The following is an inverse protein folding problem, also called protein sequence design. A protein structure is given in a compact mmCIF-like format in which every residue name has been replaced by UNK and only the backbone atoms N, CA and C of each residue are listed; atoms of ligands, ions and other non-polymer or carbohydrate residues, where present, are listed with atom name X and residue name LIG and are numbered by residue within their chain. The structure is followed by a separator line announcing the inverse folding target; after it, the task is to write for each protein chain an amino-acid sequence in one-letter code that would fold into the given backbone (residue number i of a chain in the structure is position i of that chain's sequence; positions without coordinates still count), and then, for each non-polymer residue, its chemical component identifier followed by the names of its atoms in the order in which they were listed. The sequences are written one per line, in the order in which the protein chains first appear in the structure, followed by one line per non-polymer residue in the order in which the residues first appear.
data_IF_010772656629
#
_entry.id   IF_010772656629
#
_cell.length_a   1.000
_cell.length_b   1.000
_cell.length_c   1.000
_cell.angle_alpha   90.00
_cell.angle_beta   90.00
_cell.angle_gamma   90.00
#
_symmetry.space_group_name_H-M   'P 1'
#
loop_
_entity.id
_entity.type
_entity.pdbx_description
1 polymer ?
#
# COMPACT_ATOMS: atom_id res chain seq x y z
N UNK A 1 -35.61 47.97 14.75
CA UNK A 1 -35.56 47.81 13.15
C UNK A 1 -34.73 46.24 13.57
N UNK A 2 -35.87 45.45 13.81
CA UNK A 2 -34.83 44.17 14.08
C UNK A 2 -35.10 43.29 12.86
N UNK A 3 -33.73 42.94 12.81
CA UNK A 3 -33.39 42.41 11.42
C UNK A 3 -32.89 41.03 12.18
N UNK A 4 -34.23 40.12 11.97
CA UNK A 4 -34.08 38.78 12.17
C UNK A 4 -33.08 38.23 11.02
N UNK A 5 -31.94 37.85 11.17
CA UNK A 5 -31.09 36.63 10.61
C UNK A 5 -31.66 35.63 10.26
N UNK A 6 -32.28 35.44 9.17
CA UNK A 6 -32.86 33.70 8.83
C UNK A 6 -31.99 33.21 9.03
N UNK A 7 -32.21 31.90 9.65
CA UNK A 7 -31.62 30.91 9.20
C UNK A 7 -31.41 30.31 8.22
N UNK A 8 -31.04 30.62 7.22
CA UNK A 8 -30.52 29.48 6.09
C UNK A 8 -30.33 28.32 6.71
N UNK A 9 -31.47 27.40 6.88
CA UNK A 9 -31.38 25.92 7.08
C UNK A 9 -30.29 25.80 5.75
N UNK A 10 -29.02 25.00 6.11
CA UNK A 10 -27.99 24.28 5.37
C UNK A 10 -29.26 22.86 4.60
N UNK A 11 -29.16 23.45 3.53
CA UNK A 11 -29.63 22.50 2.32
C UNK A 11 -29.14 21.42 2.81
N UNK A 12 -29.82 20.27 3.36
CA UNK A 12 -29.35 18.69 3.47
C UNK A 12 -28.73 18.53 2.50
N UNK A 13 -28.25 17.65 1.82
CA UNK A 13 -27.49 16.68 0.88
C UNK A 13 -28.86 15.83 0.43
N UNK A 14 -29.85 16.52 0.15
CA UNK A 14 -31.08 15.88 -0.38
C UNK A 14 -31.18 15.80 -1.33
N UNK A 15 -30.20 16.40 -1.96
CA UNK A 15 -29.60 15.09 -3.29
C UNK A 15 -29.37 13.67 -3.79
N UNK A 16 -28.82 13.37 -2.16
CA UNK A 16 -28.77 11.85 -1.99
C UNK A 16 -30.11 11.36 -2.26
N UNK A 17 -31.57 11.64 -2.97
CA UNK A 17 -32.46 10.71 -2.98
C UNK A 17 -32.74 9.32 -2.67
N UNK A 18 -33.16 8.95 -1.73
CA UNK A 18 -34.08 8.10 -1.54
C UNK A 18 -34.07 6.74 -1.53
N UNK A 19 -32.77 6.31 -2.64
CA UNK A 19 -32.37 4.84 -2.65
C UNK A 19 -31.61 4.35 -1.59
N UNK A 20 -32.53 3.28 -1.04
CA UNK A 20 -31.42 3.02 0.49
C UNK A 20 -30.09 2.02 -0.46
N UNK A 21 -29.44 2.09 0.45
CA UNK A 21 -27.74 1.48 0.09
C UNK A 21 -27.90 0.23 -0.36
N UNK A 22 -27.40 -0.06 -1.79
CA UNK A 22 -27.80 -1.25 -2.41
C UNK A 22 -26.59 -2.12 -1.79
N UNK A 23 -27.22 -3.36 -2.28
CA UNK A 23 -26.13 -4.64 -2.15
C UNK A 23 -24.84 -4.89 -2.74
N UNK A 24 -24.56 -3.69 -3.83
CA UNK A 24 -23.57 -3.80 -4.73
C UNK A 24 -22.90 -2.62 -4.17
N UNK A 25 -23.12 -1.42 -3.45
CA UNK A 25 -22.55 -1.07 -2.85
C UNK A 25 -21.90 -1.43 -1.32
N UNK A 26 -22.69 -2.16 -0.70
CA UNK A 26 -21.60 -2.92 0.37
C UNK A 26 -20.97 -3.57 0.33
N UNK A 27 -21.14 -4.46 -0.82
CA UNK A 27 -19.94 -5.67 -1.59
C UNK A 27 -18.84 -5.01 -1.80
N UNK A 28 -19.08 -3.85 -2.64
CA UNK A 28 -17.92 -3.01 -3.19
C UNK A 28 -17.06 -2.30 -2.10
N UNK A 29 -17.71 -2.20 -1.14
CA UNK A 29 -16.96 -1.10 -0.06
C UNK A 29 -16.21 -2.80 1.34
N UNK A 30 -17.15 -4.05 0.83
CA UNK A 30 -16.22 -4.62 1.88
C UNK A 30 -15.18 -5.60 1.16
N UNK A 31 -15.33 -5.35 -0.80
CA UNK A 31 -14.25 -5.93 -1.22
C UNK A 31 -12.87 -5.25 -0.99
N UNK A 32 -13.50 -3.55 -1.47
CA UNK A 32 -12.14 -2.38 -1.35
C UNK A 32 -11.27 -2.57 -0.32
N UNK A 33 -12.30 -2.67 0.91
CA UNK A 33 -11.33 -2.75 2.27
C UNK A 33 -10.65 -3.97 2.60
N UNK A 34 -11.60 -5.41 2.00
CA UNK A 34 -10.31 -6.83 1.92
C UNK A 34 -9.70 -6.43 1.11
N UNK A 35 -9.48 -5.84 0.18
CA UNK A 35 -8.20 -5.51 -0.38
C UNK A 35 -7.21 -5.08 -0.05
N UNK A 36 -7.50 -3.55 0.73
CA UNK A 36 -6.30 -2.78 1.63
C UNK A 36 -5.62 -4.08 2.69
N UNK A 37 -6.87 -4.63 3.46
CA UNK A 37 -6.51 -5.69 4.70
C UNK A 37 -5.79 -6.91 3.71
N UNK A 38 -6.10 -7.56 3.05
CA UNK A 38 -4.77 -8.45 2.13
C UNK A 38 -3.54 -7.95 1.65
N UNK A 39 -3.49 -6.15 1.34
CA UNK A 39 -2.77 -6.03 0.85
C UNK A 39 -1.31 -5.32 1.72
N UNK A 40 -2.03 -4.79 3.57
CA UNK A 40 -1.43 -4.89 4.44
C UNK A 40 -0.71 -6.00 5.12
N UNK A 41 -1.17 -7.09 4.62
CA UNK A 41 -1.40 -8.56 5.46
C UNK A 41 -0.08 -9.19 4.42
N UNK A 42 0.12 -8.82 3.26
CA UNK A 42 1.01 -9.07 2.67
C UNK A 42 2.82 -8.54 2.60
N UNK A 43 2.03 -6.90 3.19
CA UNK A 43 3.68 -5.90 2.96
C UNK A 43 4.25 -6.57 4.69
N UNK A 44 3.16 -7.03 5.45
CA UNK A 44 3.51 -7.63 6.79
C UNK A 44 4.27 -8.70 6.71
N UNK A 45 3.99 -9.69 6.19
CA UNK A 45 4.34 -11.16 6.04
C UNK A 45 5.75 -11.06 5.19
N UNK A 46 6.08 -9.58 3.52
CA UNK A 46 7.44 -9.55 3.74
C UNK A 46 7.96 -8.80 4.07
N UNK A 47 7.65 -8.36 5.04
CA UNK A 47 8.47 -7.57 5.88
C UNK A 47 9.29 -8.47 7.40
N UNK A 48 8.48 -9.42 7.77
CA UNK A 48 9.24 -10.23 8.45
C UNK A 48 9.42 -11.54 7.62
N UNK A 49 9.27 -11.88 6.43
CA UNK A 49 10.16 -12.47 5.22
C UNK A 49 11.35 -11.90 4.89
N UNK A 50 11.39 -10.56 4.98
CA UNK A 50 12.68 -9.89 4.40
C UNK A 50 13.70 -10.06 5.63
N UNK A 51 13.56 -10.42 6.64
CA UNK A 51 14.20 -10.00 8.40
C UNK A 51 15.18 -11.83 8.17
N UNK A 52 14.52 -12.60 7.84
CA UNK A 52 14.54 -14.12 7.79
C UNK A 52 15.10 -14.61 6.29
N UNK A 53 14.91 -15.97 6.33
CA UNK A 53 15.62 -17.05 5.15
C UNK A 53 14.35 -16.26 3.95
N UNK A 54 15.12 -15.79 2.41
CA UNK A 54 14.15 -15.82 1.34
C UNK A 54 13.79 -16.67 0.94
N UNK A 55 12.43 -16.48 0.72
CA UNK A 55 12.13 -17.91 -1.00
C UNK A 55 11.60 -16.84 -2.10
N UNK A 56 11.67 -17.49 -3.26
CA UNK A 56 11.20 -17.02 -4.27
C UNK A 56 9.90 -16.59 -4.47
N UNK A 57 8.99 -17.02 -3.83
CA UNK A 57 7.50 -16.86 -3.70
C UNK A 57 7.79 -14.97 -3.69
N UNK A 58 8.67 -14.48 -2.76
CA UNK A 58 8.56 -13.15 -2.06
C UNK A 58 8.68 -11.72 -2.79
N UNK A 59 9.48 -12.79 -3.98
CA UNK A 59 9.16 -11.50 -5.10
C UNK A 59 8.60 -11.27 -5.93
N UNK A 60 8.05 -12.33 -6.15
CA UNK A 60 6.32 -12.41 -6.80
C UNK A 60 5.48 -11.87 -5.95
N UNK A 61 5.28 -11.62 -4.89
CA UNK A 61 4.09 -11.62 -4.05
C UNK A 61 4.74 -9.79 -3.59
N UNK A 62 6.00 -9.40 -3.77
CA UNK A 62 6.26 -7.89 -3.75
C UNK A 62 5.87 -7.47 -5.01
N UNK A 63 6.05 -8.11 -6.00
CA UNK A 63 5.49 -7.77 -7.70
C UNK A 63 4.43 -7.53 -7.53
N UNK A 64 3.22 -8.66 -6.86
CA UNK A 64 1.72 -8.47 -7.17
C UNK A 64 1.30 -7.29 -6.20
N UNK A 65 1.82 -7.19 -4.81
CA UNK A 65 1.40 -5.69 -3.92
C UNK A 65 2.01 -4.66 -4.79
N UNK A 66 3.41 -4.02 -5.35
CA UNK A 66 3.15 -3.46 -6.40
C UNK A 66 2.03 -2.90 -7.28
N UNK A 67 2.26 -4.21 -7.85
CA UNK A 67 1.01 -3.69 -9.44
C UNK A 67 -0.28 -3.66 -8.34
N UNK A 68 -1.17 -4.40 -7.76
CA UNK A 68 -2.17 -3.99 -7.21
C UNK A 68 -2.02 -2.47 -6.44
N UNK A 69 -1.28 -2.24 -5.87
CA UNK A 69 -0.69 -0.77 -5.06
C UNK A 69 -0.95 0.67 -6.79
N UNK A 70 0.07 0.15 -7.80
CA UNK A 70 -0.37 1.10 -9.01
C UNK A 70 -1.90 1.02 -9.57
N UNK A 71 -2.78 0.15 -9.61
CA UNK A 71 -3.77 0.11 -9.78
C UNK A 71 -4.55 0.67 -8.94
N UNK A 72 -4.92 0.72 -7.39
CA UNK A 72 -5.45 1.36 -6.62
C UNK A 72 -5.18 3.14 -6.58
N UNK A 73 -3.66 3.42 -6.80
CA UNK A 73 -3.96 4.36 -7.00
C UNK A 73 -4.23 5.54 -8.39
N UNK A 74 -4.19 4.62 -9.57
CA UNK A 74 -4.59 4.91 -10.93
C UNK A 74 -6.35 5.20 -10.31
N UNK A 75 -6.96 4.37 -10.05
CA UNK A 75 -8.37 4.93 -9.87
C UNK A 75 -8.85 5.92 -8.73
N UNK A 76 -7.95 5.54 -7.62
CA UNK A 76 -7.93 7.18 -6.25
C UNK A 76 -7.36 8.59 -7.26
N UNK A 77 -6.58 8.83 -8.07
CA UNK A 77 -6.12 9.69 -8.61
C UNK A 77 -7.36 9.90 -9.95
N UNK A 78 -7.47 9.17 -10.72
CA UNK A 78 -8.70 9.55 -11.79
C UNK A 78 -9.84 10.31 -10.82
N UNK A 79 -10.16 10.06 -9.52
CA UNK A 79 -11.38 10.51 -9.00
C UNK A 79 -11.36 11.81 -8.40
N UNK A 80 -10.01 11.94 -7.64
CA UNK A 80 -9.56 13.30 -7.70
C UNK A 80 -9.46 14.00 -9.46
N UNK A 81 -8.85 13.79 -10.36
CA UNK A 81 -9.30 14.41 -11.15
C UNK A 81 -10.44 14.26 -11.72
N UNK A 82 -11.55 13.57 -11.60
CA UNK A 82 -12.80 13.81 -12.43
C UNK A 82 -13.36 15.21 -11.01
N UNK A 83 -13.24 14.88 -10.22
CA UNK A 83 -13.52 16.17 -8.27
C UNK A 83 -13.12 17.05 -9.31
N UNK A 84 -11.96 17.32 -9.96
CA UNK A 84 -11.28 18.62 -10.36
C UNK A 84 -12.08 19.22 -11.45
N UNK A 85 -11.99 18.04 -12.37
CA UNK A 85 -13.04 18.86 -13.59
C UNK A 85 -14.28 19.03 -13.28
N UNK A 86 -14.86 18.38 -12.85
CA UNK A 86 -16.22 18.47 -12.17
C UNK A 86 -16.75 20.01 -11.32
N UNK A 87 -15.63 20.43 -10.53
CA UNK A 87 -14.99 22.03 -9.93
C UNK A 87 -14.95 23.31 -10.67
N UNK A 88 -14.07 22.71 -11.84
CA UNK A 88 -13.84 23.64 -12.71
C UNK A 88 -15.45 24.12 -13.44
N UNK A 89 -16.14 23.60 -13.62
CA UNK A 89 -17.56 23.50 -14.47
C UNK A 89 -18.63 23.98 -13.22
N UNK A 90 -18.31 24.07 -12.12
CA UNK A 90 -19.47 24.23 -11.11
C UNK A 90 -18.99 24.37 -9.54
N UNK A 91 -17.68 25.36 -9.45
CA UNK A 91 -16.90 26.00 -8.38
C UNK A 91 -18.16 26.39 -7.09
N UNK A 92 -19.64 26.47 -7.74
CA UNK A 92 -19.93 26.71 -5.95
C UNK A 92 -21.17 25.49 -5.56
N UNK A 93 -21.00 24.53 -6.65
CA UNK A 93 -21.39 22.99 -6.36
C UNK A 93 -21.09 22.03 -5.29
N UNK A 94 -22.04 21.53 -4.27
CA UNK A 94 -21.14 20.51 -3.86
C UNK A 94 -19.94 19.61 -4.43
N UNK A 95 -19.31 19.03 -3.78
CA UNK A 95 -17.88 17.94 -3.86
C UNK A 95 -19.12 16.70 -5.04
N UNK A 96 -18.63 16.36 -6.07
CA UNK A 96 -18.99 15.57 -6.93
C UNK A 96 -17.96 14.22 -6.62
N UNK A 97 -18.55 12.89 -7.08
CA UNK A 97 -17.91 11.76 -7.11
C UNK A 97 -19.05 11.16 -8.32
N UNK A 98 -18.18 10.41 -9.15
CA UNK A 98 -18.37 9.22 -9.42
C UNK A 98 -19.38 8.07 -9.16
N UNK A 99 -20.48 8.00 -10.44
CA UNK A 99 -20.66 6.91 -9.92
C UNK A 99 -20.77 5.64 -8.26
N UNK A 100 -19.34 5.75 -8.74
CA UNK A 100 -18.85 4.23 -8.09
C UNK A 100 -18.21 4.65 -7.20
N UNK A 101 -17.34 5.82 -7.06
CA UNK A 101 -17.05 6.36 -5.68
C UNK A 101 -18.26 6.32 -4.95
N UNK A 102 -19.34 7.27 -5.07
CA UNK A 102 -20.31 7.45 -4.68
C UNK A 102 -20.95 6.07 -4.09
N UNK A 103 -20.90 5.25 -4.82
CA UNK A 103 -21.57 3.91 -4.13
C UNK A 103 -20.99 3.38 -3.37
N UNK A 104 -19.44 3.28 -3.33
CA UNK A 104 -18.45 3.05 -2.50
C UNK A 104 -18.44 3.72 -1.18
N UNK A 105 -18.87 4.72 -1.30
CA UNK A 105 -18.60 5.61 -0.18
C UNK A 105 -20.09 5.85 0.97
N UNK A 106 -21.03 5.00 0.06
CA UNK A 106 -22.47 4.96 0.90
C UNK A 106 -22.42 3.55 1.38
N UNK A 107 -21.73 2.21 1.00
CA UNK A 107 -21.22 1.23 1.18
C UNK A 107 -20.76 1.48 2.40
N UNK A 108 -19.47 2.27 2.57
CA UNK A 108 -18.37 2.67 3.98
C UNK A 108 -19.57 3.05 5.37
N UNK A 109 -20.10 4.23 4.29
CA UNK A 109 -21.29 5.16 5.53
C UNK A 109 -21.89 4.36 6.31
N UNK A 110 -22.52 2.64 6.09
CA UNK A 110 -23.08 1.60 6.64
C UNK A 110 -22.66 2.09 8.32
N UNK A 111 -21.39 1.94 8.46
CA UNK A 111 -20.67 2.05 9.60
C UNK A 111 -21.26 2.86 10.62
N UNK A 112 -22.00 4.31 9.95
CA UNK A 112 -22.80 5.18 11.38
C UNK A 112 -23.26 5.84 10.08
N UNK A 113 -24.72 5.16 9.56
CA UNK A 113 -25.66 6.28 8.94
C UNK A 113 -25.71 7.48 9.13
N UNK A 114 -26.24 7.76 10.66
CA UNK A 114 -26.20 8.96 10.71
C UNK A 114 -25.39 9.84 11.21
N UNK A 115 -23.88 9.56 9.99
CA UNK A 115 -22.68 10.44 9.74
C UNK A 115 -22.33 10.44 7.75
N UNK A 116 -23.35 11.40 7.59
CA UNK A 116 -22.89 11.39 6.37
C UNK A 116 -21.73 11.74 5.49
N UNK A 117 -21.07 12.18 6.13
CA UNK A 117 -19.68 12.03 6.01
C UNK A 117 -18.85 11.01 5.97
N UNK A 118 -19.19 10.26 7.16
CA UNK A 118 -18.19 9.09 7.02
C UNK A 118 -17.66 8.31 6.21
N UNK A 119 -18.70 8.00 5.11
CA UNK A 119 -18.26 7.23 4.24
C UNK A 119 -17.22 7.89 3.31
N UNK A 120 -17.28 9.03 2.94
CA UNK A 120 -16.03 9.66 2.04
C UNK A 120 -15.17 9.57 2.46
N UNK A 121 -14.70 9.74 4.30
CA UNK A 121 -13.35 9.52 4.67
C UNK A 121 -13.12 8.77 4.90
N UNK A 122 -13.44 7.34 5.06
CA UNK A 122 -13.29 5.63 5.17
C UNK A 122 -12.69 5.09 3.76
N UNK A 123 -13.53 5.83 2.85
CA UNK A 123 -12.94 5.72 1.40
C UNK A 123 -11.81 5.87 1.08
N UNK A 124 -11.84 7.51 1.61
CA UNK A 124 -10.43 8.25 1.09
C UNK A 124 -9.10 7.50 1.76
N UNK A 125 -9.32 7.40 3.05
CA UNK A 125 -8.66 6.21 3.92
C UNK A 125 -8.09 4.89 3.17
N UNK A 126 -9.04 4.26 3.17
CA UNK A 126 -8.89 2.83 2.06
C UNK A 126 -8.02 3.08 1.14
N UNK A 127 -8.21 4.37 0.23
CA UNK A 127 -7.80 3.83 -1.08
C UNK A 127 -6.30 4.47 -0.69
N UNK A 128 -6.21 5.84 0.36
CA UNK A 128 -4.56 5.95 0.74
C UNK A 128 -3.97 4.70 1.30
N UNK A 129 -4.56 3.68 1.99
CA UNK A 129 -3.49 2.86 2.86
C UNK A 129 -3.67 1.53 1.35
N UNK A 130 -4.30 2.01 0.50
CA UNK A 130 -3.89 0.38 -0.83
C UNK A 130 -2.45 1.28 -1.71
N UNK A 131 -2.58 2.71 -1.86
CA UNK A 131 -1.32 3.31 -2.11
C UNK A 131 -0.33 3.16 -1.44
N UNK A 132 -0.41 3.08 -0.21
CA UNK A 132 0.75 3.21 0.75
C UNK A 132 1.69 1.90 0.66
N UNK A 133 0.64 1.13 0.53
CA UNK A 133 0.83 -0.35 1.00
C UNK A 133 1.74 -0.56 -0.32
N UNK A 134 1.32 -0.34 -1.67
CA UNK A 134 2.17 -0.36 -3.24
C UNK A 134 4.07 0.38 -3.26
N UNK A 135 3.75 1.28 -2.10
CA UNK A 135 5.01 2.13 -2.12
C UNK A 135 5.64 1.51 -1.21
N UNK A 136 5.61 1.07 -0.08
CA UNK A 136 5.77 0.45 0.68
C UNK A 136 6.59 -1.20 0.00
N UNK A 137 5.85 -1.86 -0.30
CA UNK A 137 6.05 -2.74 -1.56
C UNK A 137 7.75 -2.67 -2.62
N UNK A 138 7.88 -1.10 -2.87
CA UNK A 138 8.92 -1.02 -3.36
C UNK A 138 10.19 -0.79 -2.58
N UNK A 139 10.02 -0.02 -1.84
CA UNK A 139 10.76 0.08 -0.53
C UNK A 139 11.30 -1.51 0.07
N UNK A 140 10.39 -2.80 0.04
CA UNK A 140 10.80 -3.81 0.61
C UNK A 140 11.14 -4.52 -0.40
N UNK A 141 10.81 -4.52 -1.82
CA UNK A 141 11.41 -5.49 -2.64
C UNK A 141 12.88 -5.08 -2.94
N UNK A 142 12.96 -3.77 -2.91
CA UNK A 142 14.38 -2.94 -2.94
C UNK A 142 16.12 -3.54 -2.09
N UNK A 143 15.27 -3.51 -0.76
CA UNK A 143 15.91 -3.73 0.47
C UNK A 143 17.07 -4.62 0.40
N UNK A 144 16.67 -5.70 -0.48
CA UNK A 144 18.09 -6.45 -0.10
C UNK A 144 18.88 -6.22 -1.91
N UNK A 145 19.03 -5.57 -2.86
CA UNK A 145 19.67 -5.07 -3.55
C UNK A 145 20.69 -3.78 -2.90
N UNK A 146 21.70 -3.79 -4.50
CA UNK A 146 22.56 -2.74 -4.22
C UNK A 146 22.09 -1.71 -3.12
N UNK A 147 22.66 -0.56 -2.42
CA UNK A 147 22.16 0.10 -1.52
C UNK A 147 21.91 1.19 -2.29
N UNK A 148 22.03 1.82 -3.47
CA UNK A 148 21.73 3.34 -3.87
C UNK A 148 21.44 2.51 -5.18
N UNK A 149 20.12 2.71 -4.55
CA UNK A 149 19.05 2.10 -6.23
C UNK A 149 18.23 3.29 -5.59
N UNK A 150 17.58 4.18 -7.18
CA UNK A 150 16.83 5.34 -6.98
C UNK A 150 15.43 5.02 -6.81
N UNK A 151 15.06 3.56 -7.36
CA UNK A 151 13.74 3.39 -7.42
C UNK A 151 13.22 2.94 -5.88
N UNK A 152 15.04 2.58 -4.92
CA UNK A 152 14.41 2.98 -3.15
C UNK A 152 14.09 4.21 -2.64
N UNK A 153 15.07 5.50 -3.29
CA UNK A 153 15.21 6.58 -2.36
C UNK A 153 13.43 7.08 -3.10
N UNK A 154 13.15 7.12 -4.24
CA UNK A 154 12.25 7.28 -4.48
C UNK A 154 10.98 7.05 -3.85
N UNK A 155 10.79 5.52 -3.69
CA UNK A 155 9.85 4.73 -2.85
C UNK A 155 10.01 5.31 -1.62
N UNK A 156 10.80 5.51 -0.89
CA UNK A 156 10.86 6.20 0.55
C UNK A 156 10.52 7.38 0.85
N UNK A 157 10.60 8.41 -0.10
CA UNK A 157 10.03 9.90 0.00
C UNK A 157 8.87 9.78 -0.30
N UNK A 158 8.21 8.87 -1.29
CA UNK A 158 6.91 8.31 -1.56
C UNK A 158 6.15 7.93 -0.08
N UNK A 159 6.50 7.11 0.46
CA UNK A 159 5.72 6.36 1.77
C UNK A 159 6.04 7.70 2.97
N UNK A 160 6.99 8.39 2.66
CA UNK A 160 6.97 9.97 3.88
C UNK A 160 5.63 10.40 3.68
N UNK A 161 6.04 10.85 2.58
CA UNK A 161 4.52 11.65 1.96
C UNK A 161 3.12 11.22 2.03
N UNK A 162 3.15 9.84 1.40
CA UNK A 162 1.89 9.38 1.89
C UNK A 162 1.37 9.29 3.53
N UNK A 163 2.43 8.85 4.12
CA UNK A 163 2.00 8.66 5.07
C UNK A 163 1.57 9.79 5.87
N UNK A 164 2.37 11.22 5.76
CA UNK A 164 1.94 12.12 6.33
C UNK A 164 0.54 12.21 5.80
N UNK A 165 0.26 12.30 4.67
CA UNK A 165 -1.35 12.68 3.81
C UNK A 165 -2.10 11.17 4.56
N UNK A 166 -1.77 9.99 4.86
CA UNK A 166 -2.90 9.02 4.94
C UNK A 166 -2.88 9.35 6.69
N UNK A 167 -2.26 9.97 7.54
CA UNK A 167 -2.53 10.67 8.69
C UNK A 167 -3.40 11.40 8.83
N UNK A 168 -3.57 12.65 8.07
CA UNK A 168 -4.48 13.14 8.29
C UNK A 168 -5.98 12.46 7.53
N UNK A 169 -5.89 12.07 6.86
CA UNK A 169 -7.02 10.75 6.82
C UNK A 169 -7.49 9.84 7.96
N UNK A 170 -6.38 9.70 8.65
CA UNK A 170 -6.89 9.20 9.70
C UNK A 170 -8.12 10.21 10.70
N UNK A 171 -7.35 11.25 11.22
CA UNK A 171 -7.71 12.04 11.82
C UNK A 171 -9.06 12.70 11.29
N UNK A 172 -9.57 13.12 10.31
CA UNK A 172 -10.11 13.39 9.61
C UNK A 172 -11.61 12.30 9.51
N UNK A 173 -10.75 10.97 9.24
CA UNK A 173 -12.13 10.18 10.19
C UNK A 173 -12.81 10.20 11.43
N UNK A 174 -11.57 9.88 11.70
CA UNK A 174 -11.31 9.33 13.75
C UNK A 174 -12.58 10.92 14.35
N UNK A 175 -11.84 11.69 14.04
CA UNK A 175 -13.06 13.38 14.34
C UNK A 175 -14.39 13.47 13.87
N UNK A 176 -14.71 12.73 12.86
CA UNK A 176 -16.25 12.63 12.24
C UNK A 176 -16.82 11.15 12.88
N UNK A 177 -15.94 9.70 13.20
CA UNK A 177 -16.30 9.10 14.05
C UNK A 177 -16.29 9.14 15.47
N UNK A 178 -15.77 10.04 16.11
CA UNK A 178 -15.91 10.15 17.52
C UNK A 178 -17.07 11.47 17.61
N UNK A 179 -17.49 11.86 16.63
CA UNK A 179 -18.27 12.71 16.70
C UNK A 179 -18.40 14.59 17.02
N UNK A 180 -17.61 14.69 16.10
CA UNK A 180 -17.25 15.89 15.35
C UNK A 180 -18.46 15.97 14.67
N UNK A 181 -18.82 17.16 14.02
CA UNK A 181 -19.94 18.02 13.50
C UNK A 181 -19.19 17.82 12.24
N UNK A 182 -17.65 18.22 11.56
CA UNK A 182 -17.16 18.29 10.67
C UNK A 182 -15.72 17.12 10.46
N UNK A 183 -15.27 16.94 9.61
CA UNK A 183 -13.51 16.64 9.30
C UNK A 183 -12.86 17.70 9.84
N UNK A 184 -12.03 17.04 10.75
CA UNK A 184 -10.96 18.81 11.22
C UNK A 184 -9.81 17.24 10.97
N UNK A 185 -8.85 18.60 9.87
CA UNK A 185 -7.20 18.07 9.60
C UNK A 185 -6.75 19.32 8.43
N UNK A 186 -5.35 18.71 8.04
CA UNK A 186 -4.98 19.61 7.16
C UNK A 186 -5.63 20.54 5.89
N UNK A 187 -6.71 19.57 5.25
CA UNK A 187 -7.59 20.24 4.36
C UNK A 187 -9.09 20.95 4.79
N UNK A 188 -8.86 20.87 5.86
CA UNK A 188 -9.96 21.85 6.96
C UNK A 188 -9.58 22.96 7.23
N UNK A 189 -7.96 22.64 7.56
CA UNK A 189 -7.52 23.93 8.31
C UNK A 189 -7.78 23.75 9.58
N UNK A 190 -7.90 22.59 10.40
CA UNK A 190 -8.14 21.47 11.42
C UNK A 190 -9.84 22.42 11.51
N UNK A 191 -10.63 22.40 11.11
CA UNK A 191 -11.97 22.75 11.03
C UNK A 191 -12.30 23.95 10.95
N UNK A 192 -11.18 25.31 11.20
CA UNK A 192 -11.29 27.01 10.61
C UNK A 192 -12.20 27.09 9.48
N UNK A 193 -12.10 26.05 8.31
CA UNK A 193 -13.12 26.79 7.12
C UNK A 193 -14.26 26.63 7.49
N UNK A 194 -15.38 27.26 7.10
CA UNK A 194 -16.20 26.79 7.54
C UNK A 194 -17.07 26.34 6.35
N UNK A 195 -18.14 25.36 6.04
CA UNK A 195 -18.75 24.47 5.60
C UNK A 195 -19.38 25.43 4.20
N UNK A 196 -19.14 25.14 3.28
CA UNK A 196 -19.11 25.89 2.12
C UNK A 196 -18.50 25.31 0.53
N UNK A 197 -18.56 26.47 0.07
CA UNK A 197 -17.84 26.73 -1.40
C UNK A 197 -16.31 26.90 -1.07
N UNK A 198 -15.91 27.63 -0.08
CA UNK A 198 -14.72 27.68 0.08
C UNK A 198 -13.95 26.41 0.71
N UNK A 199 -14.34 25.70 1.49
CA UNK A 199 -14.08 24.57 1.95
C UNK A 199 -14.13 23.72 1.08
N UNK A 200 -15.60 23.24 0.36
CA UNK A 200 -15.07 22.11 -0.42
C UNK A 200 -14.01 22.95 -2.28
N UNK A 201 -13.82 24.00 -2.64
CA UNK A 201 -12.53 24.31 -3.39
C UNK A 201 -11.10 24.00 -2.57
N UNK A 202 -11.11 24.17 -1.15
CA UNK A 202 -9.54 24.16 -1.04
C UNK A 202 -9.35 22.28 -0.40
N UNK A 203 -10.44 21.79 -0.18
CA UNK A 203 -10.47 20.23 -0.09
C UNK A 203 -10.04 19.53 -1.35
N UNK A 204 -10.91 19.81 -2.53
CA UNK A 204 -10.39 19.44 -3.84
C UNK A 204 -9.16 19.62 -4.37
N UNK A 205 -8.43 20.77 -4.11
CA UNK A 205 -7.23 20.85 -4.39
C UNK A 205 -6.13 20.64 -4.04
N UNK A 206 -6.61 20.32 -2.49
CA UNK A 206 -5.61 19.88 -1.42
C UNK A 206 -5.77 18.66 -1.62
N UNK A 207 -6.75 17.60 -1.74
CA UNK A 207 -5.93 16.42 -1.98
C UNK A 207 -5.65 15.85 -3.59
N UNK A 208 -6.24 16.81 -4.47
CA UNK A 208 -5.28 16.60 -5.71
C UNK A 208 -4.10 16.76 -5.82
N UNK A 209 -3.44 17.68 -5.64
CA UNK A 209 -2.13 18.47 -5.45
C UNK A 209 -1.26 17.33 -4.88
N UNK A 210 -2.20 16.71 -3.80
CA UNK A 210 -1.06 15.86 -2.46
C UNK A 210 -1.28 14.64 -3.70
N UNK A 211 -2.30 13.62 -4.23
CA UNK A 211 -2.41 12.84 -5.21
C UNK A 211 -1.37 13.43 -6.62
N UNK A 212 -1.73 14.01 -7.14
CA UNK A 212 -0.90 13.98 -7.95
C UNK A 212 0.90 14.04 -7.86
N UNK A 213 1.14 14.61 -6.88
CA UNK A 213 2.71 14.44 -6.35
C UNK A 213 3.42 13.19 -5.94
N UNK A 214 2.45 12.38 -5.20
CA UNK A 214 2.11 10.98 -4.79
C UNK A 214 2.24 10.37 -6.00
N UNK A 215 1.82 10.46 -6.89
CA UNK A 215 1.52 9.66 -8.40
C UNK A 215 2.54 9.71 -8.92
N UNK A 216 3.69 11.40 -9.05
CA UNK A 216 4.47 11.15 -9.84
C UNK A 216 5.75 10.26 -9.28
N UNK A 217 5.75 10.70 -7.73
CA UNK A 217 6.78 9.95 -6.71
C UNK A 217 6.88 8.27 -7.48
N UNK A 218 5.39 7.81 -7.34
CA UNK A 218 5.15 6.34 -7.63
C UNK A 218 5.90 6.15 -9.13
N UNK A 219 5.29 7.04 -10.13
CA UNK A 219 5.63 6.79 -11.33
C UNK A 219 7.04 6.65 -11.58
N UNK A 220 7.61 7.34 -11.38
CA UNK A 220 9.31 7.60 -10.80
C UNK A 220 9.81 6.45 -10.14
N UNK A 221 9.02 5.94 -9.34
CA UNK A 221 9.57 4.99 -8.86
C UNK A 221 9.42 3.57 -9.18
N UNK A 222 8.29 3.42 -9.86
CA UNK A 222 8.31 2.22 -11.25
C UNK A 222 9.41 2.16 -12.20
N UNK A 223 9.15 3.44 -12.58
CA UNK A 223 10.57 3.99 -13.63
C UNK A 223 11.58 3.32 -13.28
N UNK A 224 12.18 3.66 -12.37
CA UNK A 224 13.00 3.25 -11.97
C UNK A 224 13.67 1.74 -11.20
N UNK A 225 12.54 1.01 -10.84
CA UNK A 225 12.38 -0.09 -10.46
C UNK A 225 12.43 -0.88 -11.71
N UNK A 226 11.89 -0.61 -12.98
CA UNK A 226 11.43 -1.64 -13.95
C UNK A 226 12.98 -1.34 -14.76
N UNK A 227 13.81 -0.35 -14.47
CA UNK A 227 15.08 -0.59 -14.79
C UNK A 227 16.00 -1.18 -14.01
N UNK A 228 15.78 -1.15 -12.60
CA UNK A 228 16.62 -2.36 -11.83
C UNK A 228 16.44 -3.38 -11.99
N UNK A 229 15.17 -3.69 -12.29
CA UNK A 229 14.75 -4.96 -11.91
C UNK A 229 15.45 -6.21 -12.23
N UNK A 230 16.30 -6.39 -12.85
CA UNK A 230 17.50 -7.52 -13.08
C UNK A 230 17.98 -7.68 -11.97
N UNK A 231 19.11 -6.39 -11.19
CA UNK A 231 19.58 -6.60 -10.12
C UNK A 231 19.21 -6.87 -8.80
N UNK A 232 17.64 -6.26 -8.69
CA UNK A 232 16.55 -6.68 -7.39
C UNK A 232 16.43 -8.58 -7.81
N UNK A 233 16.00 -8.98 -8.97
CA UNK A 233 15.95 -10.15 -9.08
C UNK A 233 16.94 -10.80 -8.77
N UNK A 234 18.02 -10.62 -8.86
CA UNK A 234 19.24 -11.65 -8.88
C UNK A 234 19.45 -11.77 -7.16
N UNK A 235 19.33 -10.27 -6.63
CA UNK A 235 19.28 -10.25 -5.21
C UNK A 235 18.22 -11.50 -4.06
N UNK A 236 17.46 -11.67 -4.64
CA UNK A 236 16.25 -12.84 -4.24
C UNK A 236 16.81 -14.12 -4.27
N UNK A 237 17.44 -14.04 -5.81
CA UNK A 237 17.73 -15.76 -6.42
C UNK A 237 19.49 -16.34 -5.70
N UNK A 238 20.13 -14.78 -5.33
CA UNK A 238 21.32 -15.49 -4.51
C UNK A 238 21.07 -15.63 -3.23
N UNK A 239 19.70 -15.14 -2.69
CA UNK A 239 19.63 -15.56 -1.39
C UNK A 239 18.58 -16.73 -1.01
N UNK A 240 18.54 -18.08 -1.79
CA UNK A 240 17.88 -19.28 -2.01
C UNK A 240 19.64 -19.98 -1.51
N UNK A 241 19.50 -20.71 -1.05
CA UNK A 241 20.67 -21.77 -0.42
C UNK A 241 20.02 -22.70 -1.65
N UNK A 242 21.55 -23.19 -2.10
CA UNK A 242 21.60 -23.86 -3.24
C UNK A 242 21.24 -25.54 -2.44
N UNK A 243 19.79 -25.83 -2.26
CA UNK A 243 19.69 -26.74 -1.72
C UNK A 243 19.22 -28.29 -2.20
N UNK A 244 20.61 -28.28 -3.10
CA UNK A 244 20.91 -29.49 -3.98
C UNK A 244 22.52 -29.85 -4.52
N UNK A 245 23.24 -29.78 -4.01
CA UNK A 245 24.54 -29.95 -3.92
C UNK A 245 25.16 -30.85 -2.82
N UNK A 246 23.94 -31.22 -1.92
CA UNK A 246 24.58 -32.15 -0.46
C UNK A 246 24.03 -33.55 -0.59
N UNK A 247 22.92 -34.11 -1.51
CA UNK A 247 22.22 -35.22 -1.92
C UNK A 247 22.77 -36.19 -2.50
N UNK A 248 23.87 -35.76 -3.62
CA UNK A 248 24.84 -36.50 -4.76
C UNK A 248 26.03 -36.58 -4.60
N UNK A 249 26.66 -36.74 -3.24
CA UNK A 249 27.71 -37.32 -2.81
C UNK A 249 27.54 -38.46 -1.54
N UNK A 250 26.85 -39.01 -1.68
CA UNK A 250 26.42 -40.65 -1.15
C UNK A 250 27.01 -41.43 -2.22
N UNK A 251 28.49 -41.75 -1.88
CA UNK A 251 28.93 -43.17 -3.25
C UNK A 251 28.09 -44.11 -2.59
N UNK A 252 27.78 -45.15 -3.74
CA UNK A 252 27.73 -46.64 -3.15
C UNK A 252 29.21 -47.64 -2.73
N UNK A 253 29.10 -47.53 -1.27
CA UNK A 253 29.75 -48.34 -0.65
C UNK A 253 29.67 -49.59 -0.98
N UNK A 254 30.05 -50.04 -2.12
CA UNK A 254 30.15 -51.37 -1.99
C UNK A 254 31.21 -52.23 -1.20
N UNK A 255 30.88 -52.28 -0.34
CA UNK A 255 31.30 -53.47 0.48
C UNK A 255 31.14 -54.87 -0.22
N UNK A 256 32.97 -55.25 -0.50
CA UNK A 256 33.08 -56.67 -0.86
C UNK A 256 33.97 -57.18 0.20
N UNK A 257 33.80 -57.52 0.85
CA UNK A 257 34.83 -59.05 1.58
C UNK A 257 35.08 -59.85 0.75
N UNK A 258 36.16 -60.13 0.44
CA UNK A 258 36.78 -61.52 0.11
C UNK A 258 38.24 -61.88 1.11
N UNK A 259 38.68 -63.05 1.47
CA UNK A 259 39.35 -62.96 2.16
C UNK A 259 40.73 -63.77 1.38
N UNK A 260 42.03 -63.72 1.94
CA UNK A 260 43.00 -64.42 2.10
C UNK A 260 44.48 -64.01 2.02
N UNK A 261 45.24 -64.85 2.79
CA UNK A 261 46.48 -65.13 2.95
C UNK A 261 47.87 -64.25 2.38
N UNK A 262 48.35 -65.06 3.75
CA UNK A 262 49.70 -64.66 3.37
C UNK A 262 51.02 -63.63 3.50
N UNK A 263 51.66 -63.37 4.87
CA UNK A 263 52.82 -63.09 5.52
C UNK A 263 54.08 -63.58 4.85
N UNK A 264 55.23 -63.46 4.37
CA UNK A 264 56.06 -63.15 5.44
C UNK A 264 57.01 -61.56 5.22
N UNK A 265 57.57 -61.17 6.60
CA UNK A 265 59.16 -60.88 7.01
C UNK A 265 59.56 -59.90 6.03
N UNK A 266 59.96 -58.50 6.74
CA UNK A 266 61.65 -57.83 6.76
C UNK A 266 61.36 -56.88 7.63
N UNK A 267 62.29 -57.52 9.09
CA UNK A 267 63.83 -57.66 8.91
C UNK A 267 64.65 -55.46 8.89
N UNK A 268 64.87 -55.09 10.10
CA UNK A 268 66.17 -54.41 10.10
C UNK A 268 66.04 -52.75 9.56
N UNK A 269 66.02 -52.20 10.37
CA UNK A 269 67.40 -51.21 10.64
C UNK A 269 67.24 -50.15 12.10
N UNK A 270 68.37 -50.83 12.34
CA UNK A 270 69.03 -49.54 14.15
C UNK A 270 69.14 -47.85 13.07
N UNK A 271 69.10 -47.10 14.51
CA UNK A 271 70.16 -45.89 14.50
C UNK A 271 69.36 -44.46 14.66
N UNK A 272 69.29 -43.73 15.50
CA UNK A 272 70.26 -43.44 16.62
C UNK A 272 70.82 -42.07 16.16
N UNK A 273 70.38 -41.32 17.13
CA UNK A 273 71.19 -39.47 17.58
C UNK A 273 71.84 -39.23 16.43
N UNK A 274 72.16 -37.78 17.18
CA UNK A 274 72.66 -37.12 18.29
C UNK A 274 70.78 -36.28 18.43
#
# INVERSE_FOLDING_TARGET
MDHAHGAHGMGSMSGMGGSGVSSWDTLGALLLTGWAVAMWAAVVVLAFGNRRQVRPWMYKTAVAVIGLGVIGQVGHFQEHVAQVGYWVAHPYSPAWMTPWGTGLARGMGQVDPTKPTLGMEILHLVGNFIFLAGLVGIAQITQRAARNLKSRKWARMGVWMQTIHGLEHVVLTLSVALGATRAIGLSTWFGLIEPGPALVTYRVWWHFVANLIGTAILAIAVYHLWKERRAVKAAYEAAVPAASETAEAVAPATSELDASEESPVRETTLAGRP
#
